data_IF_205206244956
#
_entry.id   IF_205206244956
#
_cell.length_a   1.000
_cell.length_b   1.000
_cell.length_c   1.000
_cell.angle_alpha   90.00
_cell.angle_beta   90.00
_cell.angle_gamma   90.00
#
_symmetry.space_group_name_H-M   'P 1'
#
loop_
_entity.id
_entity.type
_entity.pdbx_description
1 polymer ?
#
# COMPACT_ATOMS: atom_id res chain seq x y z
N UNK A 1 10.74 -43.21 18.89
CA UNK A 1 11.27 -41.84 18.97
C UNK A 1 10.63 -41.13 18.15
N UNK A 2 9.69 -40.29 18.81
CA UNK A 2 9.16 -39.40 17.66
C UNK A 2 9.87 -37.94 18.35
N UNK A 3 10.14 -37.31 17.01
CA UNK A 3 10.54 -36.34 16.96
C UNK A 3 9.31 -34.86 17.35
N UNK A 4 9.31 -34.50 18.32
CA UNK A 4 8.95 -33.20 18.21
C UNK A 4 9.29 -32.03 17.83
N UNK A 5 8.93 -31.30 16.79
CA UNK A 5 9.20 -30.18 15.74
C UNK A 5 8.43 -29.01 17.07
N UNK A 6 9.65 -28.31 17.51
CA UNK A 6 9.24 -26.99 18.20
C UNK A 6 8.15 -26.17 17.42
N UNK A 7 7.07 -26.05 17.99
CA UNK A 7 6.31 -24.79 17.45
C UNK A 7 6.83 -23.58 16.95
N UNK A 8 6.91 -23.19 16.12
CA UNK A 8 7.51 -21.76 15.20
C UNK A 8 6.11 -20.83 15.82
N UNK A 9 6.86 -19.51 16.56
CA UNK A 9 5.85 -18.85 16.53
C UNK A 9 5.11 -17.68 15.45
N UNK A 10 3.49 -17.97 15.90
CA UNK A 10 2.82 -17.23 15.33
C UNK A 10 3.30 -15.76 15.24
N UNK A 11 3.75 -15.54 14.27
CA UNK A 11 3.76 -13.52 14.05
C UNK A 11 2.12 -13.19 14.95
N UNK A 12 3.19 -12.97 15.71
CA UNK A 12 1.65 -12.02 16.29
C UNK A 12 1.45 -10.76 15.44
N UNK A 13 0.08 -10.84 14.00
CA UNK A 13 -0.64 -9.78 13.76
C UNK A 13 -1.41 -9.50 15.08
N UNK A 14 -0.90 -8.26 15.93
CA UNK A 14 -2.04 -7.78 17.06
C UNK A 14 -2.26 -6.52 16.33
N UNK A 15 -3.14 -6.05 17.29
CA UNK A 15 -3.57 -4.93 16.68
C UNK A 15 -2.96 -3.62 16.31
N UNK A 16 -1.76 -3.46 16.92
CA UNK A 16 -1.18 -2.59 17.55
C UNK A 16 -0.55 -2.23 15.89
N UNK A 17 -1.34 -1.69 15.14
CA UNK A 17 -1.33 -0.75 13.91
C UNK A 17 0.15 -0.37 13.66
N UNK A 18 1.00 -0.11 12.62
CA UNK A 18 1.73 0.42 12.85
C UNK A 18 1.40 2.05 12.52
N UNK A 19 2.41 2.95 13.27
CA UNK A 19 1.84 4.14 12.96
C UNK A 19 2.59 4.58 11.65
N UNK A 20 3.54 4.01 10.90
CA UNK A 20 3.67 4.12 9.56
C UNK A 20 2.79 3.72 8.88
N UNK A 21 1.93 2.33 8.65
CA UNK A 21 0.83 2.16 8.07
C UNK A 21 -0.70 2.97 8.24
N UNK A 22 -1.06 3.61 9.13
CA UNK A 22 -1.89 3.97 9.65
C UNK A 22 -1.55 5.53 9.14
N UNK A 23 -0.34 6.31 8.97
CA UNK A 23 0.23 7.71 8.54
C UNK A 23 0.22 7.40 6.87
N UNK A 24 0.39 6.37 6.45
CA UNK A 24 0.37 6.17 4.88
C UNK A 24 -1.32 6.38 4.85
N UNK A 25 -2.22 5.39 5.36
CA UNK A 25 -3.35 5.54 4.59
C UNK A 25 -4.11 6.95 5.12
N UNK A 26 -4.19 7.48 5.98
CA UNK A 26 -4.42 8.85 6.21
C UNK A 26 -3.88 9.64 5.03
N UNK A 27 -2.86 9.52 4.44
CA UNK A 27 -2.17 10.12 3.18
C UNK A 27 -2.88 10.15 2.20
N UNK A 28 -3.21 8.19 1.88
CA UNK A 28 -4.21 7.81 0.97
C UNK A 28 -5.53 8.71 0.80
N UNK A 29 -6.06 8.67 2.15
CA UNK A 29 -7.21 9.51 2.35
C UNK A 29 -7.82 10.44 1.77
N UNK A 30 -6.96 11.45 1.98
CA UNK A 30 -6.12 12.99 1.58
C UNK A 30 -6.07 13.11 0.22
N UNK A 31 -5.34 12.33 -0.54
CA UNK A 31 -5.15 12.26 -2.35
C UNK A 31 -6.29 11.47 -2.90
N UNK A 32 -7.08 10.69 -2.10
CA UNK A 32 -8.53 10.48 -2.72
C UNK A 32 -9.13 11.44 -2.75
N UNK A 33 -9.35 12.48 -1.39
CA UNK A 33 -10.56 13.52 -1.82
C UNK A 33 -10.02 14.97 -2.30
N UNK A 34 -8.61 14.52 -2.62
CA UNK A 34 -7.95 15.96 -3.13
C UNK A 34 -7.68 17.34 -2.26
N UNK A 35 -7.62 16.70 -1.37
CA UNK A 35 -7.15 18.12 -0.27
C UNK A 35 -5.93 18.07 -0.22
N UNK A 36 -5.92 19.41 0.09
CA UNK A 36 -4.08 20.01 0.19
C UNK A 36 -3.30 19.61 1.35
N UNK A 37 -2.85 18.14 1.15
CA UNK A 37 -1.69 17.65 1.47
C UNK A 37 -0.33 18.39 1.53
N UNK A 38 0.07 19.06 2.94
CA UNK A 38 1.60 19.17 3.21
C UNK A 38 2.34 18.57 2.41
N UNK A 39 3.23 19.16 1.56
CA UNK A 39 4.70 18.66 1.05
C UNK A 39 5.46 17.49 1.92
N UNK A 40 5.31 16.78 2.38
CA UNK A 40 6.53 15.65 3.31
C UNK A 40 6.86 15.01 2.57
N UNK A 41 8.75 14.62 3.07
CA UNK A 41 9.33 13.60 2.21
C UNK A 41 8.78 12.45 1.90
N UNK A 42 8.29 11.69 3.15
CA UNK A 42 7.10 10.50 2.67
C UNK A 42 6.45 10.72 1.81
N UNK A 43 5.26 12.26 1.71
CA UNK A 43 4.72 12.25 0.58
C UNK A 43 5.34 11.62 -1.06
N UNK A 44 6.58 12.26 -0.98
CA UNK A 44 7.12 12.52 -2.15
C UNK A 44 7.81 11.05 -2.09
N UNK A 45 7.80 10.28 -1.47
CA UNK A 45 8.46 9.02 -1.02
C UNK A 45 7.46 7.69 -1.79
N UNK A 46 6.25 7.85 -0.92
CA UNK A 46 4.91 7.40 -1.67
C UNK A 46 4.41 7.16 -3.04
N UNK A 47 4.68 8.03 -3.23
CA UNK A 47 4.32 8.99 -5.02
C UNK A 47 5.52 8.19 -5.96
N UNK A 48 6.78 8.16 -5.89
CA UNK A 48 7.74 7.65 -6.38
C UNK A 48 7.55 6.07 -6.32
N UNK A 49 7.54 5.44 -4.80
CA UNK A 49 7.12 4.62 -5.41
C UNK A 49 5.67 3.58 -5.68
N UNK A 50 5.21 4.06 -6.04
CA UNK A 50 3.56 3.78 -6.67
C UNK A 50 3.92 4.33 -8.13
N UNK A 51 4.60 5.52 -8.29
CA UNK A 51 5.22 5.76 -9.69
C UNK A 51 6.08 4.30 -10.62
N UNK A 52 7.11 4.36 -9.76
CA UNK A 52 8.26 3.43 -10.12
C UNK A 52 7.16 1.78 -10.14
N UNK A 53 6.37 1.12 -9.02
CA UNK A 53 5.35 -0.18 -9.35
C UNK A 53 4.44 0.45 -10.83
N UNK A 54 3.88 1.08 -10.99
CA UNK A 54 3.35 1.76 -12.11
C UNK A 54 3.89 0.91 -13.36
N UNK A 55 5.25 1.88 -13.31
CA UNK A 55 6.08 1.94 -14.17
C UNK A 55 6.90 0.62 -14.62
N UNK A 56 6.57 -0.31 -13.48
CA UNK A 56 7.68 -1.66 -13.25
C UNK A 56 6.41 -2.35 -14.45
N UNK A 57 5.13 -2.52 -13.71
CA UNK A 57 4.19 -3.21 -14.31
C UNK A 57 3.68 -3.02 -16.01
N UNK A 58 3.51 -1.49 -16.45
CA UNK A 58 3.86 -1.10 -17.85
C UNK A 58 4.97 -1.83 -18.76
N UNK A 59 6.41 -1.84 -18.15
CA UNK A 59 7.19 -2.20 -18.88
C UNK A 59 7.57 -3.77 -18.94
N UNK A 60 6.69 -4.47 -17.92
CA UNK A 60 6.31 -6.21 -17.83
C UNK A 60 5.32 -6.37 -19.03
N UNK A 61 4.82 -5.29 -19.30
CA UNK A 61 3.88 -5.65 -20.03
C UNK A 61 2.15 -6.30 -19.45
N UNK A 62 2.30 -5.80 -18.14
CA UNK A 62 0.94 -6.29 -17.56
C UNK A 62 0.16 -5.29 -18.19
N UNK A 63 -1.13 -5.47 -18.42
CA UNK A 63 -1.88 -4.04 -19.00
C UNK A 63 -2.58 -4.15 -17.80
N UNK A 64 -2.51 -2.71 -16.92
CA UNK A 64 -3.07 -2.09 -15.76
C UNK A 64 -4.45 -1.83 -16.26
N UNK A 65 -5.63 -2.70 -15.69
CA UNK A 65 -6.98 -2.80 -16.08
C UNK A 65 -7.30 -1.90 -16.35
N UNK A 66 -7.70 -1.25 -17.53
CA UNK A 66 -8.85 -0.13 -17.34
C UNK A 66 -9.79 -0.32 -17.14
N UNK A 67 -10.16 -0.31 -15.74
CA UNK A 67 -11.46 -0.37 -14.89
C UNK A 67 -11.74 1.60 -15.11
N UNK A 68 -13.01 1.38 -15.77
CA UNK A 68 -13.54 2.71 -16.20
C UNK A 68 -14.98 2.62 -15.29
N UNK A 69 -14.72 3.87 -14.32
CA UNK A 69 -15.61 3.68 -13.51
C UNK A 69 -16.72 4.50 -14.54
N UNK A 70 -17.67 4.26 -14.69
CA UNK A 70 -18.58 4.55 -15.15
C UNK A 70 -19.84 5.17 -13.98
N UNK A 71 -20.03 6.15 -13.91
CA UNK A 71 -20.66 7.15 -13.17
C UNK A 71 -22.18 6.32 -13.53
N UNK A 72 -22.82 5.48 -12.75
CA UNK A 72 -24.56 4.89 -12.75
C UNK A 72 -25.01 6.49 -11.54
N UNK A 73 -25.54 6.97 -12.90
CA UNK A 73 -26.67 8.14 -12.71
C UNK A 73 -27.74 7.62 -11.55
#
# INVERSE_FOLDING_TARGET
MTTVHPRRPARRYGPDGDPAVAGTEALLQSLSRREPVPVADDVVRLLSALIEDVDHDLAAGQRLSSVSITPSA
#
